data_IF_179983032901
#
_entry.id   IF_179983032901
#
_cell.length_a   1.000
_cell.length_b   1.000
_cell.length_c   1.000
_cell.angle_alpha   90.00
_cell.angle_beta   90.00
_cell.angle_gamma   90.00
#
_symmetry.space_group_name_H-M   'P 1'
#
loop_
_entity.id
_entity.type
_entity.pdbx_description
1 polymer ?
#
# COMPACT_ATOMS: atom_id res chain seq x y z
N UNK A 1 19.67 20.08 31.16
CA UNK A 1 17.65 19.91 31.19
C UNK A 1 18.39 18.61 30.73
N UNK A 2 18.30 17.02 30.46
CA UNK A 2 18.67 16.21 29.64
C UNK A 2 17.15 15.57 29.30
N UNK A 3 16.70 16.08 28.36
CA UNK A 3 15.26 15.26 27.61
C UNK A 3 15.37 13.65 27.76
N UNK A 4 14.48 13.26 28.75
CA UNK A 4 14.22 11.96 28.38
C UNK A 4 14.10 11.07 27.32
N UNK A 5 14.95 10.47 26.70
CA UNK A 5 14.39 10.08 25.65
C UNK A 5 13.34 8.98 25.72
N UNK A 6 12.74 9.44 24.55
CA UNK A 6 11.18 9.03 24.49
C UNK A 6 11.52 7.43 23.64
N UNK A 7 10.76 6.74 24.78
CA UNK A 7 11.04 4.74 25.08
C UNK A 7 10.45 4.16 23.20
N UNK A 8 10.90 3.49 22.84
CA UNK A 8 10.35 2.37 21.81
C UNK A 8 8.86 2.14 21.73
N UNK A 9 8.15 1.92 23.17
CA UNK A 9 7.22 1.36 23.71
C UNK A 9 6.39 2.75 23.64
N UNK A 10 6.59 4.00 24.15
CA UNK A 10 5.79 5.05 24.16
C UNK A 10 5.46 5.47 22.22
N UNK A 11 6.19 5.58 21.80
CA UNK A 11 5.99 5.69 20.15
C UNK A 11 5.44 4.50 19.32
N UNK A 12 5.38 3.63 19.94
CA UNK A 12 4.32 2.50 19.15
C UNK A 12 2.93 2.91 19.72
N UNK A 13 2.64 2.88 21.26
CA UNK A 13 1.66 3.29 21.50
C UNK A 13 1.11 4.43 20.75
N UNK A 14 1.51 5.45 20.14
CA UNK A 14 0.96 6.68 19.68
C UNK A 14 0.81 6.44 18.25
N UNK A 15 1.96 5.84 17.56
CA UNK A 15 1.48 5.38 15.78
C UNK A 15 0.05 4.39 16.29
N UNK A 16 0.09 3.47 17.17
CA UNK A 16 -0.79 2.80 16.93
C UNK A 16 -2.26 2.88 17.35
N UNK A 17 -2.29 4.42 17.98
CA UNK A 17 -3.65 5.25 18.47
C UNK A 17 -3.64 6.23 17.21
N UNK A 18 -2.64 6.46 16.29
CA UNK A 18 -2.78 7.07 14.98
C UNK A 18 -3.02 6.39 14.24
N UNK A 19 -2.97 4.90 13.74
CA UNK A 19 -3.39 4.10 13.15
C UNK A 19 -5.05 3.95 13.39
N UNK A 20 -5.55 3.54 14.59
CA UNK A 20 -6.84 3.52 14.76
C UNK A 20 -7.68 4.82 15.05
N UNK A 21 -7.33 5.88 14.77
CA UNK A 21 -7.76 7.32 14.47
C UNK A 21 -8.39 6.96 13.24
N UNK A 22 -7.19 6.66 11.85
CA UNK A 22 -7.18 6.73 10.81
C UNK A 22 -8.55 5.92 9.71
N UNK A 23 -8.07 4.88 10.94
CA UNK A 23 -9.02 3.47 10.30
C UNK A 23 -10.64 3.74 11.34
N UNK A 24 -10.95 4.60 12.10
CA UNK A 24 -11.89 4.42 12.74
C UNK A 24 -12.83 6.08 11.94
N UNK A 25 -12.00 6.93 12.28
CA UNK A 25 -12.12 8.35 11.89
C UNK A 25 -12.39 8.74 10.31
N UNK A 26 -11.88 8.07 9.51
CA UNK A 26 -11.33 8.69 8.54
C UNK A 26 -11.65 7.10 6.92
N UNK A 27 -11.88 6.13 7.96
CA UNK A 27 -12.11 4.88 6.98
C UNK A 27 -10.79 4.57 6.46
N UNK A 28 -9.48 5.04 6.95
CA UNK A 28 -8.30 4.82 6.22
C UNK A 28 -7.80 3.20 6.09
N UNK A 29 -8.44 2.24 6.27
CA UNK A 29 -7.97 0.59 6.66
C UNK A 29 -6.84 0.49 6.41
N UNK A 30 -6.74 0.40 5.11
CA UNK A 30 -5.20 0.16 4.38
C UNK A 30 -4.17 0.50 4.73
N UNK A 31 -3.95 1.97 4.71
CA UNK A 31 -2.98 2.51 5.98
C UNK A 31 -2.96 2.47 7.18
N UNK A 32 -3.65 1.96 7.96
CA UNK A 32 -3.61 1.73 9.29
C UNK A 32 -3.22 0.11 9.45
N UNK A 33 -3.57 -0.76 8.64
CA UNK A 33 -3.41 -2.27 8.92
C UNK A 33 -2.04 -1.71 8.65
N UNK A 34 -1.38 -1.27 7.56
CA UNK A 34 0.30 -1.62 7.19
C UNK A 34 1.17 -0.43 8.42
N UNK A 35 0.48 0.44 9.15
CA UNK A 35 1.21 0.92 10.28
C UNK A 35 1.28 -0.16 11.18
N UNK A 36 0.10 -0.42 11.27
CA UNK A 36 -0.09 -1.20 12.59
C UNK A 36 1.22 -2.54 12.26
N UNK A 37 1.02 -3.24 11.18
CA UNK A 37 2.22 -4.11 10.80
C UNK A 37 3.74 -3.94 11.42
N UNK A 38 3.61 -2.34 10.70
CA UNK A 38 5.21 -2.11 10.97
C UNK A 38 5.34 -2.07 12.29
N UNK A 39 4.70 -1.80 13.30
CA UNK A 39 4.93 -1.67 14.65
C UNK A 39 5.31 -2.33 15.48
N UNK A 40 5.33 -3.65 14.64
CA UNK A 40 6.06 -5.07 15.40
C UNK A 40 7.59 -5.04 15.59
N UNK A 41 8.48 -6.18 16.14
CA UNK A 41 9.73 -5.95 16.23
C UNK A 41 10.40 -6.62 14.83
N UNK A 42 10.23 -7.28 14.20
CA UNK A 42 10.19 -8.11 13.13
C UNK A 42 9.34 -8.40 12.10
N UNK A 43 8.47 -7.25 11.49
CA UNK A 43 7.42 -7.72 10.31
C UNK A 43 7.94 -8.42 9.39
N UNK A 44 7.19 -9.47 9.06
CA UNK A 44 7.13 -10.85 8.07
C UNK A 44 7.01 -10.15 7.09
N UNK A 45 7.16 -9.94 5.79
CA UNK A 45 6.83 -9.72 4.42
C UNK A 45 5.38 -10.01 4.21
N UNK A 46 4.69 -9.12 3.83
CA UNK A 46 2.63 -9.82 3.44
C UNK A 46 3.15 -10.22 1.88
N UNK A 47 1.60 -11.17 1.86
CA UNK A 47 1.31 -10.99 0.59
C UNK A 47 -0.57 -11.00 0.55
N UNK A 48 -0.84 -9.86 0.16
CA UNK A 48 -2.09 -9.88 -0.03
C UNK A 48 -2.47 -10.64 -1.47
N UNK A 49 -3.56 -11.44 -1.00
CA UNK A 49 -4.46 -12.34 -2.08
C UNK A 49 -5.67 -11.04 -2.68
N UNK A 50 -5.82 -11.63 -4.21
CA UNK A 50 -7.06 -10.99 -5.25
C UNK A 50 -8.45 -11.27 -4.08
N UNK A 51 -8.41 -11.81 -3.42
CA UNK A 51 -9.77 -11.94 -2.61
C UNK A 51 -9.88 -10.60 -1.46
N UNK A 52 -8.83 -10.44 -0.90
CA UNK A 52 -8.46 -9.56 -0.24
C UNK A 52 -9.49 -7.95 -0.19
N UNK A 53 -9.60 -7.36 0.78
CA UNK A 53 -10.60 -6.26 0.75
C UNK A 53 -9.23 -5.43 0.26
N UNK A 54 -8.28 -5.14 0.66
CA UNK A 54 -7.23 -4.26 -0.03
C UNK A 54 -6.95 -4.15 -1.34
N UNK A 55 -6.96 -5.62 -1.69
CA UNK A 55 -6.50 -5.81 -3.29
C UNK A 55 -7.96 -5.35 -4.04
N UNK A 56 -9.06 -5.76 -3.45
CA UNK A 56 -10.32 -5.12 -3.75
C UNK A 56 -10.24 -3.26 -4.09
N UNK A 57 -9.68 -3.09 -3.01
CA UNK A 57 -9.44 -1.52 -2.96
C UNK A 57 -8.45 -0.82 -4.32
N UNK A 58 -7.31 -1.57 -4.27
CA UNK A 58 -6.53 -1.81 -5.59
C UNK A 58 -6.46 -1.55 -6.72
N UNK A 59 -7.60 -3.06 -6.90
CA UNK A 59 -8.13 -3.23 -8.08
C UNK A 59 -8.88 -1.71 -8.86
N UNK A 60 -10.11 -1.66 -7.72
CA UNK A 60 -10.84 -0.19 -7.97
C UNK A 60 -9.97 1.09 -8.35
N UNK A 61 -8.75 1.64 -7.95
CA UNK A 61 -8.24 2.33 -8.12
C UNK A 61 -8.26 2.93 -9.40
N UNK A 62 -7.68 3.93 -10.02
CA UNK A 62 -7.10 4.74 -11.23
C UNK A 62 -6.17 3.89 -12.02
N UNK A 63 -5.16 3.73 -10.99
CA UNK A 63 -3.74 3.33 -11.76
C UNK A 63 -4.09 1.81 -12.17
N UNK A 64 -4.85 1.29 -11.39
CA UNK A 64 -4.92 -0.37 -11.73
C UNK A 64 -5.59 -0.39 -12.83
N UNK A 65 -7.29 0.18 -12.77
CA UNK A 65 -7.75 0.24 -14.30
C UNK A 65 -6.96 0.94 -15.34
N UNK A 66 -6.29 1.78 -15.49
CA UNK A 66 -5.41 1.68 -16.56
C UNK A 66 -4.59 1.04 -16.78
N UNK A 67 -3.77 0.68 -16.01
CA UNK A 67 -3.14 -0.79 -16.40
C UNK A 67 -3.99 -2.06 -17.19
N UNK A 68 -5.30 -2.16 -16.48
CA UNK A 68 -6.02 -3.17 -17.37
C UNK A 68 -6.53 -2.81 -18.89
N UNK A 69 -6.65 -1.27 -18.29
CA UNK A 69 -7.67 -0.91 -19.92
C UNK A 69 -5.85 -0.99 -20.99
N UNK A 70 -5.01 -0.28 -20.50
CA UNK A 70 -3.73 -0.68 -21.63
C UNK A 70 -3.34 -1.86 -22.01
N UNK A 71 -2.98 -3.00 -21.21
CA UNK A 71 -3.38 -4.17 -20.93
C UNK A 71 -4.60 -4.79 -21.97
N UNK A 72 -5.60 -4.46 -22.29
CA UNK A 72 -6.95 -4.94 -22.59
C UNK A 72 -6.57 -3.98 -24.45
N UNK A 73 -5.67 -3.04 -24.41
CA UNK A 73 -6.33 -2.15 -25.73
C UNK A 73 -4.97 -3.10 -26.43
N UNK A 74 -3.83 -3.27 -25.91
CA UNK A 74 -2.96 -4.19 -26.51
C UNK A 74 -2.44 -5.16 -27.17
N UNK A 75 -4.04 -6.47 -26.67
CA UNK A 75 -3.99 -7.29 -26.65
C UNK A 75 -4.95 -7.39 -28.12
N UNK A 76 -5.82 -6.46 -28.36
CA UNK A 76 -7.22 -6.63 -28.95
C UNK A 76 -6.35 -6.74 -30.30
N UNK A 77 -7.12 -7.91 -31.39
CA UNK A 77 -7.02 -7.99 -32.64
C UNK A 77 -5.56 -8.79 -32.72
N UNK A 78 -5.25 -8.97 -32.04
CA UNK A 78 -3.17 -9.69 -31.72
C UNK A 78 -3.54 -11.29 -31.57
N UNK A 79 -3.09 -12.22 -32.49
CA UNK A 79 -2.99 -13.25 -32.43
C UNK A 79 -2.09 -13.91 -30.97
N UNK A 80 -2.28 -13.24 -30.24
CA UNK A 80 -1.62 -14.16 -28.55
C UNK A 80 -2.24 -14.99 -27.77
N UNK A 81 -1.78 -15.97 -27.30
CA UNK A 81 -2.08 -16.47 -26.13
C UNK A 81 -1.80 -16.42 -24.64
N UNK A 82 -0.70 -15.69 -24.69
CA UNK A 82 0.02 -14.72 -23.23
C UNK A 82 0.56 -13.77 -23.57
N UNK A 83 1.02 -12.70 -22.42
CA UNK A 83 1.45 -11.63 -22.27
C UNK A 83 1.82 -11.12 -20.81
N UNK A 84 3.20 -10.63 -20.92
CA UNK A 84 3.36 -9.60 -19.31
C UNK A 84 3.78 -8.44 -19.74
N UNK A 85 3.70 -7.60 -19.34
CA UNK A 85 3.62 -6.16 -18.81
C UNK A 85 4.29 -5.95 -17.89
N UNK A 86 5.79 -5.23 -17.45
CA UNK A 86 5.86 -4.12 -16.53
C UNK A 86 6.15 -3.35 -16.19
N UNK A 87 5.91 -2.20 -14.99
CA UNK A 87 6.24 -1.04 -14.67
C UNK A 87 5.93 -0.57 -13.28
N UNK A 88 5.99 0.63 -12.99
CA UNK A 88 5.50 1.42 -11.21
C UNK A 88 4.53 2.88 -12.09
N UNK A 89 4.19 2.69 -10.96
CA UNK A 89 2.86 3.72 -11.27
C UNK A 89 2.42 3.83 -9.50
N UNK A 90 1.98 4.76 -9.21
CA UNK A 90 1.36 5.62 -7.98
C UNK A 90 -0.38 4.71 -7.82
N UNK A 91 -0.55 4.07 -6.77
CA UNK A 91 -1.70 4.12 -6.15
C UNK A 91 -2.35 5.13 -5.46
N UNK A 92 -2.50 6.51 -5.92
CA UNK A 92 -2.56 7.52 -4.80
C UNK A 92 -4.13 8.41 -4.78
N UNK A 93 -5.40 7.15 -5.66
CA UNK A 93 -6.70 7.32 -6.15
C UNK A 93 -7.47 7.56 -5.29
N UNK A 94 -6.74 7.34 -3.67
CA UNK A 94 -7.19 8.11 -2.47
C UNK A 94 -6.26 7.97 -0.86
N UNK A 95 -6.69 8.61 -0.47
CA UNK A 95 -5.56 8.97 0.61
C UNK A 95 -5.32 8.13 1.28
N UNK A 96 -5.95 6.73 1.22
CA UNK A 96 -5.85 5.78 2.36
C UNK A 96 -4.56 4.66 1.69
N UNK A 97 -4.85 5.05 0.33
CA UNK A 97 -3.93 4.32 -1.13
C UNK A 97 -2.27 4.37 -0.72
N UNK A 98 -2.12 6.24 -0.96
CA UNK A 98 -1.22 7.10 -0.66
C UNK A 98 -0.42 6.85 0.34
N UNK A 99 -1.05 6.55 1.86
CA UNK A 99 -0.70 6.40 2.98
C UNK A 99 0.09 5.32 2.93
N UNK A 100 -0.33 3.98 2.56
CA UNK A 100 -0.26 2.71 2.58
C UNK A 100 0.59 2.74 1.86
N UNK A 101 0.91 3.01 0.39
CA UNK A 101 1.78 2.43 -0.45
C UNK A 101 2.02 3.37 -1.50
N UNK A 102 1.21 4.61 -2.54
CA UNK A 102 1.69 5.99 -3.20
C UNK A 102 2.71 5.29 -4.41
N UNK A 103 3.73 5.31 -4.64
CA UNK A 103 4.37 4.39 -5.44
C UNK A 103 4.87 2.98 -5.36
N UNK A 104 4.22 2.22 -6.71
CA UNK A 104 4.79 0.94 -5.95
C UNK A 104 5.06 0.18 -7.73
N UNK A 105 5.66 -0.91 -7.69
CA UNK A 105 6.53 -2.04 -9.07
C UNK A 105 5.52 -2.59 -9.14
N UNK A 106 5.09 -2.73 -10.52
CA UNK A 106 4.23 -4.26 -10.69
C UNK A 106 4.33 -4.86 -11.93
N UNK A 107 3.90 -6.10 -11.72
CA UNK A 107 4.00 -7.30 -13.31
C UNK A 107 2.57 -7.67 -13.26
N UNK A 108 2.53 -6.86 -14.69
CA UNK A 108 0.89 -7.85 -15.21
C UNK A 108 0.77 -8.91 -16.06
N UNK A 109 0.32 -9.86 -15.35
CA UNK A 109 0.77 -11.59 -16.61
C UNK A 109 -0.87 -11.90 -17.18
N UNK A 110 -0.94 -11.54 -18.49
CA UNK A 110 -1.75 -12.51 -18.63
C UNK A 110 -2.11 -13.59 -19.85
N UNK A 111 -2.69 -14.24 -19.67
CA UNK A 111 -2.83 -15.66 -20.67
C UNK A 111 -4.92 -15.81 -21.15
N UNK A 112 -4.75 -16.24 -22.46
CA UNK A 112 -5.96 -16.41 -23.49
C UNK A 112 -6.56 -17.93 -23.33
N UNK A 113 -7.49 -18.20 -22.98
CA UNK A 113 -8.13 -19.76 -22.94
C UNK A 113 -8.93 -19.74 -24.30
N UNK A 114 -9.08 -20.49 -25.29
CA UNK A 114 -9.52 -21.13 -26.23
C UNK A 114 -11.06 -20.68 -26.92
N UNK A 115 -11.25 -20.02 -25.61
CA UNK A 115 -12.93 -19.23 -25.77
C UNK A 115 -12.61 -17.91 -25.93
N UNK A 116 -11.01 -17.38 -26.02
CA UNK A 116 -10.87 -16.24 -25.98
C UNK A 116 -11.05 -14.91 -24.75
N UNK A 117 -11.42 -15.80 -23.85
CA UNK A 117 -11.19 -15.06 -22.51
C UNK A 117 -9.66 -14.79 -21.98
N UNK A 118 -9.48 -13.81 -21.72
CA UNK A 118 -8.29 -13.42 -20.91
C UNK A 118 -8.21 -13.01 -19.74
N UNK A 119 -7.41 -14.20 -18.99
CA UNK A 119 -7.38 -14.16 -17.49
C UNK A 119 -6.12 -13.37 -17.18
N UNK A 120 -6.19 -12.09 -16.47
CA UNK A 120 -5.18 -11.00 -16.53
C UNK A 120 -4.79 -11.11 -14.77
N UNK A 121 -3.91 -11.09 -14.24
CA UNK A 121 -3.05 -10.78 -13.05
C UNK A 121 -2.17 -9.97 -12.58
N UNK A 122 -2.06 -9.04 -11.62
CA UNK A 122 -1.28 -8.10 -11.29
C UNK A 122 -0.97 -8.49 -10.36
N UNK A 123 0.24 -8.24 -10.12
CA UNK A 123 1.18 -8.11 -8.78
C UNK A 123 1.88 -6.65 -8.52
N UNK A 124 1.50 -5.86 -7.82
CA UNK A 124 1.92 -4.73 -7.10
C UNK A 124 3.28 -5.14 -6.17
N UNK A 125 4.51 -4.94 -6.02
CA UNK A 125 5.33 -4.41 -4.94
C UNK A 125 5.73 -3.44 -4.52
N UNK A 126 5.51 -3.30 -3.26
CA UNK A 126 6.44 -2.40 -2.48
C UNK A 126 7.00 -2.80 -1.48
N UNK A 127 7.86 -1.65 -0.53
CA UNK A 127 8.24 -1.41 0.51
C UNK A 127 7.98 -0.31 1.43
N UNK A 128 7.06 -0.99 2.91
CA UNK A 128 5.68 -0.12 3.42
C UNK A 128 7.10 0.82 4.12
N UNK A 129 7.81 1.97 4.43
CA UNK A 129 8.30 2.74 5.03
C UNK A 129 8.22 4.15 5.64
N UNK A 130 7.05 3.65 6.52
CA UNK A 130 6.58 4.77 7.05
C UNK A 130 6.98 6.23 6.68
N UNK A 131 6.58 6.84 6.28
CA UNK A 131 6.72 8.04 5.79
C UNK A 131 5.46 9.20 6.74
N UNK A 132 6.19 9.53 7.62
CA UNK A 132 6.00 10.70 8.44
C UNK A 132 5.15 11.85 8.49
N UNK A 133 5.96 12.65 7.14
CA UNK A 133 4.99 13.83 6.36
C UNK A 133 3.75 13.81 6.19
N UNK A 134 3.36 12.62 5.60
CA UNK A 134 2.36 12.16 5.02
C UNK A 134 1.29 11.83 5.78
N UNK A 135 1.85 11.76 6.88
CA UNK A 135 0.77 11.00 8.30
C UNK A 135 0.35 12.31 9.28
N UNK A 136 1.23 13.50 9.07
CA UNK A 136 1.11 14.49 9.50
C UNK A 136 -0.31 15.82 8.98
N UNK A 137 -0.16 15.48 8.01
CA UNK A 137 -1.76 16.16 7.37
C UNK A 137 -2.45 15.63 7.66
N UNK A 138 -2.84 14.70 8.37
CA UNK A 138 -4.50 13.69 7.79
C UNK A 138 -5.38 14.52 9.39
N UNK A 139 -6.56 15.19 8.74
CA UNK A 139 -7.10 15.76 9.39
C UNK A 139 -7.97 15.43 10.60
N UNK A 140 -8.34 15.85 11.42
CA UNK A 140 -8.58 14.47 12.28
C UNK A 140 -7.37 14.07 13.11
N UNK A 141 -6.16 13.83 13.47
CA UNK A 141 -5.12 13.57 13.75
C UNK A 141 -4.60 14.77 14.94
N UNK A 142 -4.41 13.98 15.79
CA UNK A 142 -4.49 14.81 17.31
C UNK A 142 -2.80 14.91 17.93
N UNK A 143 -2.83 16.36 16.91
CA UNK A 143 -1.53 17.19 16.91
C UNK A 143 -0.97 17.40 18.88
N UNK A 144 -1.66 16.98 19.45
CA UNK A 144 -0.56 16.57 21.07
C UNK A 144 0.34 16.46 21.44
N UNK A 145 0.62 14.77 19.97
CA UNK A 145 1.40 14.17 19.82
C UNK A 145 2.86 15.04 18.79
N UNK A 146 2.39 15.99 18.10
CA UNK A 146 3.12 16.48 16.99
C UNK A 146 3.78 17.59 17.16
N UNK A 147 3.70 18.31 18.26
CA UNK A 147 4.60 19.94 18.71
C UNK A 147 6.66 18.99 18.86
N UNK A 148 6.55 17.69 18.66
CA UNK A 148 8.17 17.21 18.44
C UNK A 148 8.08 16.46 17.54
N UNK A 149 7.39 16.77 16.32
CA UNK A 149 7.71 15.34 15.11
C UNK A 149 8.25 15.85 13.75
N UNK A 150 8.69 17.01 14.07
CA UNK A 150 9.63 17.15 12.79
C UNK A 150 10.96 16.16 12.40
N UNK A 151 11.15 15.33 13.41
CA UNK A 151 12.15 14.23 13.52
C UNK A 151 11.44 13.01 13.69
N UNK A 152 10.25 12.36 13.65
CA UNK A 152 10.20 10.69 14.20
C UNK A 152 9.75 9.77 13.76
N UNK A 153 9.70 10.16 11.66
CA UNK A 153 9.61 8.81 10.86
C UNK A 153 11.08 8.42 11.26
N UNK A 154 11.87 9.08 10.69
CA UNK A 154 13.65 8.42 11.03
C UNK A 154 13.76 7.85 12.63
N UNK A 155 13.62 9.28 13.21
CA UNK A 155 13.35 8.49 14.66
C UNK A 155 13.41 7.00 15.19
N UNK A 156 11.78 7.10 15.09
CA UNK A 156 10.90 5.91 15.08
C UNK A 156 11.83 4.58 14.59
N UNK A 157 11.88 4.76 13.50
CA UNK A 157 12.97 3.46 12.37
C UNK A 157 14.35 3.68 13.57
N UNK A 158 15.17 4.28 13.66
CA UNK A 158 16.00 4.23 14.35
C UNK A 158 15.74 3.73 15.54
N UNK A 159 14.83 3.87 16.34
CA UNK A 159 14.91 3.36 17.53
C UNK A 159 14.08 1.67 17.41
N UNK A 160 14.32 1.75 15.90
CA UNK A 160 13.29 0.22 15.64
C UNK A 160 11.91 -0.15 16.11
N UNK A 161 11.37 1.10 16.45
CA UNK A 161 9.20 1.41 17.00
C UNK A 161 8.93 1.17 15.35
N UNK A 162 9.43 1.82 14.32
CA UNK A 162 8.71 1.16 13.29
C UNK A 162 9.95 0.58 11.74
N UNK A 163 9.14 -0.72 11.49
CA UNK A 163 10.43 -1.32 10.67
C UNK A 163 9.89 -1.75 9.54
N UNK A 164 10.16 -0.87 8.38
CA UNK A 164 10.06 -1.27 6.63
C UNK A 164 9.84 -3.13 6.85
N UNK A 165 9.20 -3.29 5.77
CA UNK A 165 8.40 -4.88 5.59
C UNK A 165 7.82 -4.75 3.91
N UNK A 166 8.50 -6.14 3.21
CA UNK A 166 7.83 -5.54 1.93
C UNK A 166 6.76 -5.95 1.58
N UNK A 167 5.74 -5.48 1.05
CA UNK A 167 4.47 -5.91 0.46
C UNK A 167 4.29 -6.15 -0.63
N UNK A 168 3.55 -7.45 -1.15
CA UNK A 168 2.99 -7.78 -2.35
C UNK A 168 1.36 -7.90 -2.58
N UNK A 169 0.80 -7.07 -3.67
CA UNK A 169 -0.44 -7.45 -3.60
C UNK A 169 -0.96 -8.04 -4.86
N UNK A 170 -2.19 -9.03 -5.30
CA UNK A 170 -2.29 -9.51 -6.43
C UNK A 170 -3.55 -9.39 -6.58
N UNK A 171 -3.80 -8.60 -7.57
CA UNK A 171 -5.04 -8.17 -8.44
C UNK A 171 -5.42 -9.33 -9.29
N UNK A 172 -6.62 -9.73 -9.58
CA UNK A 172 -7.12 -10.56 -10.74
C UNK A 172 -7.93 -10.23 -11.35
N UNK A 173 -8.48 -10.24 -12.73
CA UNK A 173 -9.52 -10.18 -13.51
C UNK A 173 -9.76 -10.96 -14.80
N UNK A 174 -10.57 -10.94 -15.47
CA UNK A 174 -10.69 -11.16 -16.64
C UNK A 174 -11.40 -10.60 -17.54
N UNK A 175 -11.36 -10.56 -18.36
CA UNK A 175 -12.07 -9.88 -19.87
C UNK A 175 -12.30 -10.82 -21.05
N UNK A 176 -13.08 -10.98 -22.06
CA UNK A 176 -13.60 -11.15 -23.54
C UNK A 176 -12.60 -10.08 -24.37
N UNK A 177 -11.92 -10.27 -25.39
CA UNK A 177 -11.96 -9.64 -26.22
C UNK A 177 -12.91 -9.03 -27.27
#
# INVERSE_FOLDING_TARGET
MQKAAITKAVVRASLAMAAEDARTLLGYTTASVCLEHSLQDNPVDVSITSTDPISTQVKNSSACKEIISEFKSYVKGKKLSARTTSGSTALNSSHDLTLAFNKVSYVASGTKNSKGVWTLKIKFKDTYDFDCDKWTNVKGFRAATINGLNSYGKYAQSIGAVVPYKIQIEVRTTFSE
#
